data_IF_311004124338
#
_entry.id   IF_311004124338
#
_cell.length_a   1.000
_cell.length_b   1.000
_cell.length_c   1.000
_cell.angle_alpha   90.00
_cell.angle_beta   90.00
_cell.angle_gamma   90.00
#
_symmetry.space_group_name_H-M   'P 1'
#
loop_
_entity.id
_entity.type
_entity.pdbx_description
1 polymer ?
#
# COMPACT_ATOMS: atom_id res chain seq x y z
N UNK A 1 -9.67 14.50 1.88
CA UNK A 1 -9.49 14.96 0.49
C UNK A 1 -8.39 14.48 -0.75
N UNK A 2 -8.27 13.81 -1.53
CA UNK A 2 -7.59 13.45 -2.40
C UNK A 2 -6.20 14.79 -2.52
N UNK A 3 -4.98 14.95 -2.83
CA UNK A 3 -4.04 15.85 -2.60
C UNK A 3 -3.06 16.03 -3.35
N UNK A 4 -2.43 16.32 -4.60
CA UNK A 4 -1.46 16.74 -5.42
C UNK A 4 -0.56 15.32 -4.78
N UNK A 5 0.06 15.72 -3.61
CA UNK A 5 0.85 14.59 -3.47
C UNK A 5 0.17 13.15 -2.99
N UNK A 6 -0.85 12.78 -3.13
CA UNK A 6 -1.80 11.79 -2.73
C UNK A 6 -1.95 11.07 -4.49
N UNK A 7 -1.77 12.19 -5.27
CA UNK A 7 -2.08 11.23 -6.92
C UNK A 7 -0.63 11.16 -7.61
N UNK A 8 0.18 11.64 -7.09
CA UNK A 8 1.65 11.63 -7.32
C UNK A 8 1.94 10.28 -6.86
N UNK A 9 1.90 9.94 -5.37
CA UNK A 9 2.21 8.52 -5.04
C UNK A 9 1.30 7.64 -5.76
N UNK A 10 0.05 7.50 -6.23
CA UNK A 10 -1.00 6.57 -7.51
C UNK A 10 -0.48 6.60 -8.32
N UNK A 11 0.71 7.53 -9.04
CA UNK A 11 0.95 7.40 -10.46
C UNK A 11 2.49 6.86 -10.11
N UNK A 12 3.27 6.91 -8.90
CA UNK A 12 4.36 6.06 -8.76
C UNK A 12 3.95 4.50 -8.47
N UNK A 13 2.84 4.36 -7.77
CA UNK A 13 2.36 2.68 -7.53
C UNK A 13 1.95 2.21 -9.14
N UNK A 14 1.03 3.07 -10.08
CA UNK A 14 1.19 2.64 -11.62
C UNK A 14 2.44 2.51 -12.06
N UNK A 15 3.58 3.51 -11.95
CA UNK A 15 4.22 3.16 -12.61
C UNK A 15 5.40 2.35 -12.19
N UNK A 16 5.63 1.52 -10.83
CA UNK A 16 6.11 0.39 -10.72
C UNK A 16 5.78 -0.71 -11.17
N UNK A 17 4.06 -0.50 -11.11
CA UNK A 17 3.49 -2.15 -11.54
C UNK A 17 3.53 -2.16 -13.13
N UNK A 18 3.51 -1.05 -14.17
CA UNK A 18 3.55 -0.99 -15.77
C UNK A 18 4.94 -1.76 -15.89
N UNK A 19 6.18 -1.26 -15.08
CA UNK A 19 7.30 -1.16 -15.69
C UNK A 19 8.19 -2.75 -14.88
N UNK A 20 7.39 -3.47 -14.25
CA UNK A 20 7.79 -4.93 -13.37
C UNK A 20 6.30 -5.99 -13.42
N UNK A 21 5.29 -5.41 -13.89
CA UNK A 21 4.37 -6.67 -14.30
C UNK A 21 5.05 -7.27 -14.94
N UNK A 22 5.01 -8.94 -14.12
CA UNK A 22 5.30 -10.47 -15.14
C UNK A 22 3.97 -11.48 -14.90
N UNK A 23 3.82 -11.81 -15.31
CA UNK A 23 2.55 -12.85 -15.58
C UNK A 23 2.59 -14.02 -14.33
N UNK A 24 2.02 -14.17 -13.75
CA UNK A 24 1.65 -15.61 -12.79
C UNK A 24 2.89 -14.59 -11.65
N UNK A 25 3.47 -13.54 -11.60
CA UNK A 25 4.69 -13.32 -10.56
C UNK A 25 3.89 -11.80 -9.95
N UNK A 26 3.56 -10.84 -10.59
CA UNK A 26 3.83 -9.11 -9.79
C UNK A 26 2.57 -8.95 -10.96
N UNK A 27 1.45 -8.44 -10.05
CA UNK A 27 0.03 -7.86 -11.01
C UNK A 27 -0.33 -6.59 -9.82
N UNK A 28 0.10 -6.69 -8.56
CA UNK A 28 -0.13 -5.61 -7.95
C UNK A 28 1.12 -4.56 -7.59
N UNK A 29 0.88 -3.17 -7.79
CA UNK A 29 2.47 -2.41 -7.25
C UNK A 29 1.34 -1.42 -6.27
N UNK A 30 2.38 -1.23 -5.18
CA UNK A 30 2.08 -0.37 -4.05
C UNK A 30 3.02 0.39 -3.80
N UNK A 31 2.88 2.10 -3.18
CA UNK A 31 3.45 3.56 -3.23
C UNK A 31 3.11 3.63 -1.56
N UNK A 32 4.27 3.45 -0.82
CA UNK A 32 4.03 4.06 0.60
C UNK A 32 4.95 5.46 1.03
N UNK A 33 4.11 6.03 1.22
CA UNK A 33 5.03 8.26 1.55
C UNK A 33 4.87 7.71 3.33
N UNK A 34 5.96 7.57 3.74
CA UNK A 34 6.73 8.03 5.20
C UNK A 34 6.19 9.57 5.69
N UNK A 35 5.84 9.60 6.81
CA UNK A 35 6.39 10.63 7.71
C UNK A 35 7.20 12.11 7.35
N UNK A 36 8.45 11.77 6.67
CA UNK A 36 9.78 12.18 6.36
C UNK A 36 9.29 12.97 5.00
N UNK A 37 8.16 12.37 4.56
CA UNK A 37 8.49 12.78 3.27
C UNK A 37 9.01 11.36 1.50
N UNK A 38 9.97 10.30 2.15
CA UNK A 38 10.55 9.66 1.49
C UNK A 38 8.89 8.84 0.92
N UNK A 39 9.60 8.00 -0.24
CA UNK A 39 8.50 7.08 -1.23
C UNK A 39 9.43 5.68 -1.21
N UNK A 40 8.42 4.87 -0.87
CA UNK A 40 8.80 2.87 -1.19
C UNK A 40 7.62 2.59 -1.93
N UNK A 41 8.39 2.48 -3.20
CA UNK A 41 7.69 1.42 -4.39
C UNK A 41 8.28 0.15 -4.39
N UNK A 42 7.02 -0.92 -4.43
CA UNK A 42 7.21 -2.49 -4.38
C UNK A 42 5.93 -3.24 -5.17
N UNK A 43 6.01 -4.23 -5.67
CA UNK A 43 5.91 -5.07 -6.09
C UNK A 43 4.96 -6.21 -5.72
N UNK A 44 3.88 -6.94 -5.41
CA UNK A 44 3.50 -8.28 -5.17
C UNK A 44 4.43 -9.10 -5.44
N UNK A 45 4.60 -9.93 -4.59
CA UNK A 45 5.87 -11.20 -4.16
C UNK A 45 5.41 -12.35 -4.96
N UNK A 46 4.53 -12.95 -5.63
CA UNK A 46 4.04 -14.47 -6.02
C UNK A 46 4.87 -15.70 -5.20
N UNK A 47 4.16 -16.56 -4.38
CA UNK A 47 4.85 -17.64 -4.17
C UNK A 47 3.73 -18.86 -5.20
N UNK A 48 4.34 -19.97 -5.19
CA UNK A 48 3.68 -20.98 -5.42
C UNK A 48 2.94 -21.37 -4.51
N UNK A 49 3.28 -21.52 -2.79
CA UNK A 49 2.53 -21.94 -1.78
C UNK A 49 2.36 -20.22 -1.27
N UNK A 50 0.82 -20.08 -1.74
CA UNK A 50 0.12 -18.68 -1.69
C UNK A 50 0.29 -18.25 -0.11
N UNK A 51 0.67 -19.14 1.14
CA UNK A 51 1.17 -18.44 2.17
C UNK A 51 1.95 -18.10 2.60
N UNK A 52 3.16 -17.84 1.70
CA UNK A 52 4.06 -16.98 1.87
C UNK A 52 4.07 -16.19 0.45
N UNK A 53 2.92 -15.58 -0.23
CA UNK A 53 2.54 -14.86 -1.00
C UNK A 53 3.12 -13.16 -0.49
N UNK A 54 3.19 -12.46 -1.31
CA UNK A 54 3.84 -11.06 0.09
C UNK A 54 2.95 -9.80 -1.15
N UNK A 55 2.21 -9.39 -0.14
CA UNK A 55 1.69 -8.10 -0.77
C UNK A 55 2.55 -6.58 -1.34
N UNK A 56 2.22 -5.97 -2.41
CA UNK A 56 3.20 -4.82 -2.27
C UNK A 56 3.49 -4.23 -1.27
N UNK A 57 2.31 -4.10 -0.88
CA UNK A 57 2.20 -3.21 0.83
C UNK A 57 3.34 -3.41 1.57
N UNK A 58 3.37 -4.69 1.96
CA UNK A 58 4.08 -5.42 2.81
C UNK A 58 5.53 -5.72 2.73
N UNK A 59 5.59 -5.11 1.26
CA UNK A 59 7.33 -5.14 0.56
C UNK A 59 7.57 -4.04 0.74
N UNK A 60 6.55 -3.24 0.27
CA UNK A 60 7.13 -1.55 0.53
C UNK A 60 6.98 -0.92 2.19
N UNK A 61 6.21 -1.71 2.86
CA UNK A 61 6.72 -1.45 4.38
C UNK A 61 8.06 -2.20 5.04
N UNK A 62 7.96 -3.34 4.63
CA UNK A 62 9.50 -3.54 4.59
C UNK A 62 10.78 -3.29 4.01
N UNK A 63 10.81 -2.59 2.82
CA UNK A 63 11.74 -1.50 2.23
C UNK A 63 11.49 -0.11 3.41
N UNK A 64 10.82 0.36 3.63
CA UNK A 64 10.74 1.72 4.23
C UNK A 64 11.08 1.29 6.00
N UNK A 65 10.98 0.00 6.54
CA UNK A 65 11.18 -0.51 7.65
C UNK A 65 12.39 -0.64 8.23
N UNK A 66 13.58 -1.33 6.69
CA UNK A 66 14.73 -1.71 6.48
C UNK A 66 15.57 -0.40 6.33
N UNK A 67 15.30 0.79 5.69
CA UNK A 67 15.44 2.01 5.88
C UNK A 67 15.57 3.15 6.97
N UNK A 68 14.95 2.53 8.22
CA UNK A 68 15.00 3.13 9.37
C UNK A 68 14.06 3.96 9.42
N UNK A 69 13.29 4.25 8.14
CA UNK A 69 11.99 5.57 7.58
C UNK A 69 10.88 5.38 7.86
N UNK A 70 10.32 4.97 9.25
CA UNK A 70 9.02 5.07 9.61
C UNK A 70 8.83 5.72 10.91
N UNK A 71 7.01 6.41 10.68
CA UNK A 71 5.72 5.90 10.42
C UNK A 71 5.59 6.07 9.13
N UNK A 72 4.50 5.25 8.35
CA UNK A 72 3.54 5.68 7.63
C UNK A 72 2.56 6.91 7.54
N UNK A 73 2.84 7.55 6.39
CA UNK A 73 1.61 8.45 6.27
C UNK A 73 1.13 8.36 5.58
N UNK A 74 1.23 7.56 4.19
CA UNK A 74 -0.15 7.65 3.71
C UNK A 74 0.32 6.45 2.75
N UNK A 75 -0.14 5.38 2.19
CA UNK A 75 -0.30 4.20 1.53
C UNK A 75 -1.31 3.86 0.28
N UNK A 76 -1.01 3.59 -0.24
CA UNK A 76 -2.01 3.03 -1.76
C UNK A 76 -1.23 1.47 -2.84
N UNK A 77 -2.73 0.66 -2.83
CA UNK A 77 -2.15 -0.32 -3.88
C UNK A 77 -3.42 -0.20 -5.26
N UNK A 78 -2.59 -0.72 -6.02
CA UNK A 78 -3.08 -0.41 -7.05
C UNK A 78 -2.89 -1.66 -8.08
N UNK A 79 -3.98 -2.36 -9.05
CA UNK A 79 -3.73 -3.45 -10.36
C UNK A 79 -2.79 -2.91 -11.42
N UNK A 80 -2.51 -3.75 -12.44
CA UNK A 80 -2.20 -3.60 -13.75
C UNK A 80 -2.78 -2.57 -14.22
N UNK A 81 -3.84 -2.56 -14.46
CA UNK A 81 -5.02 -2.15 -14.83
C UNK A 81 -4.90 -0.30 -14.42
N UNK A 82 -3.98 -0.36 -13.59
CA UNK A 82 -3.41 1.45 -12.53
C UNK A 82 -5.11 1.24 -11.94
N UNK A 83 -5.81 0.69 -11.58
CA UNK A 83 -6.65 1.17 -10.51
C UNK A 83 -6.37 0.88 -9.25
N UNK A 84 -7.10 1.71 -8.18
CA UNK A 84 -6.48 1.47 -6.90
C UNK A 84 -7.96 0.44 -6.70
N UNK A 85 -6.75 -0.42 -5.49
CA UNK A 85 -7.34 -2.07 -4.76
C UNK A 85 -7.11 -1.92 -2.95
N UNK A 86 -8.36 -2.34 -2.73
CA UNK A 86 -8.30 -2.26 -1.43
C UNK A 86 -7.46 -3.06 -0.80
N UNK A 87 -6.67 -2.80 0.48
CA UNK A 87 -5.47 -3.72 1.04
C UNK A 87 -6.32 -4.50 1.29
N UNK A 88 -5.34 -6.18 1.72
CA UNK A 88 -5.71 -7.18 2.24
C UNK A 88 -5.68 -6.90 4.01
N UNK A 89 -6.25 -8.19 4.34
CA UNK A 89 -6.81 -7.94 6.04
C UNK A 89 -5.19 -8.03 6.44
N UNK A 90 -4.20 -8.96 5.92
CA UNK A 90 -3.17 -8.79 6.67
C UNK A 90 -2.44 -7.48 6.43
N UNK A 91 -2.51 -6.84 5.10
CA UNK A 91 -1.46 -5.55 5.25
C UNK A 91 -2.36 -4.66 6.26
N UNK A 92 -3.98 -4.80 6.29
CA UNK A 92 -4.52 -3.40 7.01
C UNK A 92 -4.15 -3.89 8.36
N UNK A 93 -3.54 -4.82 8.93
CA UNK A 93 -3.19 -4.93 10.25
C UNK A 93 -1.82 -4.33 10.33
N UNK A 94 -0.44 -4.81 8.93
CA UNK A 94 1.27 -4.38 8.94
C UNK A 94 0.56 -2.71 9.20
N UNK A 95 0.39 -2.56 8.79
CA UNK A 95 -0.26 -0.66 8.24
C UNK A 95 -0.74 0.36 9.52
N UNK A 96 -1.19 -0.42 9.85
CA UNK A 96 -1.99 0.27 11.20
C UNK A 96 -0.95 -0.13 12.65
N UNK A 97 0.03 -1.40 12.27
CA UNK A 97 1.20 -1.48 13.25
C UNK A 97 2.35 -0.84 13.18
N UNK A 98 2.70 -0.26 11.72
CA UNK A 98 3.29 0.79 11.53
C UNK A 98 3.40 2.22 11.23
N UNK A 99 2.10 2.33 11.69
CA UNK A 99 1.67 3.80 11.12
C UNK A 99 0.14 3.60 11.90
N UNK A 100 -0.20 4.02 12.84
CA UNK A 100 -1.48 3.76 13.53
C UNK A 100 -2.21 5.21 13.18
N UNK A 101 -1.54 6.10 12.53
CA UNK A 101 -2.02 7.74 12.11
C UNK A 101 -2.57 7.33 10.30
N UNK A 102 -1.48 6.45 9.84
CA UNK A 102 -1.47 6.40 8.50
C UNK A 102 -3.32 6.38 7.98
N UNK A 103 -2.77 7.04 6.72
CA UNK A 103 -4.08 7.25 5.65
C UNK A 103 -3.81 5.77 4.55
N UNK A 104 -4.96 5.45 3.86
CA UNK A 104 -5.03 5.04 2.88
C UNK A 104 -5.83 5.20 2.15
N UNK A 105 -5.42 5.10 0.47
CA UNK A 105 -6.21 5.50 -0.49
C UNK A 105 -6.92 4.10 -0.90
N UNK A 106 -8.31 4.16 -1.26
CA UNK A 106 -8.80 3.17 -1.22
C UNK A 106 -10.08 3.69 -2.64
N UNK A 107 -10.60 2.44 -3.05
CA UNK A 107 -11.91 2.79 -4.30
C UNK A 107 -13.46 2.97 -3.20
N UNK A 108 -13.96 4.20 -3.26
CA UNK A 108 -14.79 4.87 -3.38
C UNK A 108 -15.96 4.66 -3.99
N UNK A 109 -17.07 5.12 -3.69
CA UNK A 109 -18.54 4.85 -4.14
C UNK A 109 -18.45 5.87 -5.87
N UNK A 110 -18.19 6.90 -5.69
CA UNK A 110 -17.71 7.36 -7.28
C UNK A 110 -15.97 7.77 -8.03
N UNK A 111 -14.79 7.72 -7.05
CA UNK A 111 -13.87 8.07 -7.25
C UNK A 111 -13.17 7.23 -5.90
N UNK A 112 -12.12 7.49 -5.99
CA UNK A 112 -10.84 7.28 -5.13
C UNK A 112 -11.45 8.15 -3.48
N UNK A 113 -10.98 7.30 -2.34
CA UNK A 113 -10.52 7.96 -1.34
C UNK A 113 -9.64 7.45 -0.16
N UNK A 114 -9.45 8.60 0.45
CA UNK A 114 -8.49 8.74 1.66
C UNK A 114 -9.54 8.45 2.88
N UNK A 115 -8.82 6.70 3.60
CA UNK A 115 -9.21 7.11 4.67
C UNK A 115 -8.14 6.42 5.58
N UNK A 116 -8.70 7.06 7.12
CA UNK A 116 -7.80 6.55 8.24
C UNK A 116 -7.62 5.23 8.15
N UNK A 117 -6.25 4.27 8.48
CA UNK A 117 -6.40 2.94 8.77
C UNK A 117 -7.14 2.21 9.81
N UNK A 118 -7.53 2.71 10.68
CA UNK A 118 -8.16 2.78 11.45
C UNK A 118 -9.95 2.79 11.19
N UNK A 119 -10.19 3.40 10.28
CA UNK A 119 -11.86 2.43 9.93
C UNK A 119 -11.97 1.44 9.07
N UNK A 120 -10.69 1.02 8.48
CA UNK A 120 -9.96 -0.44 8.00
C UNK A 120 -10.65 -1.64 8.47
N UNK A 121 -10.37 -1.05 10.17
CA UNK A 121 -10.23 -2.39 10.94
C UNK A 121 -11.02 -1.96 12.28
N UNK A 122 -12.08 -2.03 12.06
CA UNK A 122 -13.16 -1.82 13.65
C UNK A 122 -12.59 -2.66 14.69
N UNK A 123 -12.77 -2.36 15.79
CA UNK A 123 -12.56 -3.09 16.89
C UNK A 123 -11.23 -3.69 16.65
N UNK A 124 -10.18 -3.28 16.18
CA UNK A 124 -8.62 -3.80 16.10
C UNK A 124 -8.35 -4.45 17.41
N UNK A 125 -8.08 -5.63 17.84
CA UNK A 125 -7.28 -6.59 18.81
C UNK A 125 -5.96 -5.32 19.22
N UNK A 126 -5.70 -5.04 20.30
CA UNK A 126 -4.59 -4.22 21.08
C UNK A 126 -3.99 -5.26 21.60
N UNK A 127 -2.72 -5.89 21.91
CA UNK A 127 -1.74 -6.12 22.81
C UNK A 127 -2.05 -5.59 24.48
#
# INVERSE_FOLDING_TARGET
MIDEMDRALIEQAVEIIRKRYKEDHHHIGAALRTTSGNVYCAVHVEAYIGRITLCAEAVAIGMAASAGDLPIDTIVAVGVDGKVVPPCGMCRELIADYGHQAQVIVPGQNEIEKVSINFLLPNKYTR
#
